data_IF_507367664289
#
_entry.id   IF_507367664289
#
_cell.length_a   1.000
_cell.length_b   1.000
_cell.length_c   1.000
_cell.angle_alpha   90.00
_cell.angle_beta   90.00
_cell.angle_gamma   90.00
#
_symmetry.space_group_name_H-M   'P 1'
#
loop_
_entity.id
_entity.type
_entity.pdbx_description
1 polymer ?
#
# COMPACT_ATOMS: atom_id res chain seq x y z
N UNK A 1 -7.61 30.24 7.82
CA UNK A 1 -6.81 29.31 7.33
C UNK A 1 -8.18 27.97 7.03
N UNK A 2 -7.76 27.81 5.76
CA UNK A 2 -8.86 26.49 5.40
C UNK A 2 -8.16 25.61 5.62
N UNK A 3 -8.28 24.47 7.11
CA UNK A 3 -7.64 23.54 7.11
C UNK A 3 -8.08 22.23 6.60
N UNK A 4 -7.25 21.60 5.78
CA UNK A 4 -7.22 20.10 5.24
C UNK A 4 -8.18 19.30 7.04
N UNK A 5 -8.94 18.84 7.03
CA UNK A 5 -9.98 17.50 7.70
C UNK A 5 -9.65 16.88 7.42
N UNK A 6 -9.75 15.33 7.70
CA UNK A 6 -9.51 13.98 7.06
C UNK A 6 -10.51 13.66 6.41
N UNK A 7 -12.09 14.08 6.17
CA UNK A 7 -12.72 14.14 5.38
C UNK A 7 -12.21 14.54 3.87
N UNK A 8 -11.57 15.53 3.17
CA UNK A 8 -11.17 15.91 2.94
C UNK A 8 -10.06 14.85 2.04
N UNK A 9 -9.15 14.46 2.95
CA UNK A 9 -8.28 13.63 2.32
C UNK A 9 -8.78 12.23 2.12
N UNK A 10 -10.04 11.71 2.47
CA UNK A 10 -10.59 10.72 2.00
C UNK A 10 -11.09 10.60 0.81
N UNK A 11 -11.64 12.26 0.32
CA UNK A 11 -12.45 12.54 -0.93
C UNK A 11 -11.46 12.12 -1.51
N UNK A 12 -10.29 13.38 -1.34
CA UNK A 12 -9.32 13.24 -2.94
C UNK A 12 -8.43 11.77 -2.72
N UNK A 13 -9.07 10.95 -1.82
CA UNK A 13 -8.15 9.68 -2.02
C UNK A 13 -9.44 8.49 -2.98
N UNK A 14 -10.69 8.94 -3.07
CA UNK A 14 -11.80 7.88 -3.36
C UNK A 14 -12.09 9.06 -4.71
N UNK A 15 -13.27 9.53 -4.68
CA UNK A 15 -14.27 10.31 -5.55
C UNK A 15 -12.97 11.64 -6.26
N UNK A 16 -12.09 12.17 -5.66
CA UNK A 16 -11.58 13.45 -6.28
C UNK A 16 -10.67 12.66 -7.16
N UNK A 17 -9.75 11.08 -6.83
CA UNK A 17 -9.28 10.80 -7.91
C UNK A 17 -9.90 10.29 -9.06
N UNK A 18 -10.91 9.72 -8.71
CA UNK A 18 -11.71 9.53 -9.79
C UNK A 18 -11.98 10.37 -10.76
N UNK A 19 -12.34 11.36 -10.41
CA UNK A 19 -12.64 12.86 -11.44
C UNK A 19 -11.41 13.08 -12.08
N UNK A 20 -10.49 13.24 -11.54
CA UNK A 20 -8.85 13.72 -11.84
C UNK A 20 -8.51 12.72 -13.03
N UNK A 21 -9.18 11.45 -12.96
CA UNK A 21 -8.85 9.93 -14.00
C UNK A 21 -10.05 10.53 -15.41
N UNK A 22 -10.95 11.77 -14.95
CA UNK A 22 -11.77 11.34 -15.65
C UNK A 22 -13.13 10.59 -15.61
N UNK A 23 -13.08 9.59 -14.30
CA UNK A 23 -13.83 8.46 -14.16
C UNK A 23 -14.75 8.73 -13.58
N UNK A 24 -16.33 8.78 -13.76
CA UNK A 24 -17.32 8.99 -13.12
C UNK A 24 -17.54 7.71 -12.29
N UNK A 25 -17.41 6.69 -12.78
CA UNK A 25 -18.21 5.30 -12.62
C UNK A 25 -17.36 4.70 -10.92
N UNK A 26 -16.28 5.33 -10.69
CA UNK A 26 -15.41 4.92 -9.43
C UNK A 26 -15.69 5.94 -8.03
N UNK A 27 -15.03 5.43 -7.08
CA UNK A 27 -15.19 6.33 -5.92
C UNK A 27 -15.78 6.92 -5.25
N UNK A 28 -17.27 6.05 -5.13
CA UNK A 28 -18.56 6.59 -4.56
C UNK A 28 -19.40 5.21 -4.40
N UNK A 29 -20.19 5.04 -3.63
CA UNK A 29 -21.01 3.72 -3.48
C UNK A 29 -22.33 4.37 -3.60
N UNK A 30 -22.60 3.81 -4.70
CA UNK A 30 -23.90 4.73 -5.55
C UNK A 30 -24.50 3.50 -6.64
N UNK A 31 -25.48 3.40 -7.29
CA UNK A 31 -26.02 2.32 -7.89
C UNK A 31 -25.47 2.84 -9.18
N UNK A 32 -24.73 1.56 -10.20
CA UNK A 32 -24.16 2.60 -11.56
C UNK A 32 -22.94 2.90 -11.14
N UNK A 33 -22.03 2.67 -10.10
CA UNK A 33 -20.98 2.68 -9.85
C UNK A 33 -20.25 1.32 -10.23
N UNK A 34 -18.83 1.35 -10.14
CA UNK A 34 -17.65 -0.09 -10.19
C UNK A 34 -17.95 -0.42 -8.72
N UNK A 35 -17.93 -1.65 -8.03
CA UNK A 35 -17.97 -2.42 -6.59
C UNK A 35 -16.89 -1.83 -6.18
N UNK A 36 -15.60 -0.99 -6.21
CA UNK A 36 -14.16 -1.33 -5.64
C UNK A 36 -15.02 -0.62 -3.96
N UNK A 37 -14.91 -1.85 -3.04
CA UNK A 37 -14.94 -1.66 -1.88
C UNK A 37 -13.91 -2.12 -1.26
N UNK A 38 -13.95 -1.15 0.30
CA UNK A 38 -12.82 -2.16 1.13
C UNK A 38 -13.97 -1.61 2.52
N UNK A 39 -13.60 -2.48 3.39
CA UNK A 39 -14.21 -3.31 4.61
C UNK A 39 -13.20 -3.25 5.97
N UNK A 40 -13.43 -2.19 6.76
CA UNK A 40 -12.91 -1.88 7.95
C UNK A 40 -13.20 -2.78 8.82
N UNK A 41 -12.83 -3.61 9.65
CA UNK A 41 -12.91 -4.42 10.99
C UNK A 41 -13.48 -3.35 12.42
N UNK A 42 -14.30 -2.63 12.10
CA UNK A 42 -14.30 -1.67 13.55
C UNK A 42 -13.98 -2.51 15.04
N UNK A 43 -14.32 -3.54 14.80
CA UNK A 43 -13.83 -4.42 16.30
C UNK A 43 -12.06 -4.57 16.69
N UNK A 44 -10.95 -4.40 15.41
CA UNK A 44 -9.93 -4.79 15.69
C UNK A 44 -9.82 -4.50 17.07
N UNK A 45 -8.53 -4.55 17.32
CA UNK A 45 -7.37 -3.66 18.47
C UNK A 45 -7.28 -2.60 18.43
N UNK A 46 -6.31 -2.22 17.17
CA UNK A 46 -6.30 -1.26 17.02
C UNK A 46 -7.17 -0.46 16.45
N UNK A 47 -8.40 -0.20 16.51
CA UNK A 47 -9.10 0.25 16.33
C UNK A 47 -9.87 1.11 17.50
N UNK A 48 -9.17 1.07 18.41
CA UNK A 48 -9.58 1.21 20.17
C UNK A 48 -8.93 2.43 20.26
N UNK A 49 -9.31 3.31 21.08
CA UNK A 49 -10.75 3.52 21.09
C UNK A 49 -11.88 4.27 19.97
N UNK A 50 -12.67 3.84 19.50
CA UNK A 50 -13.29 3.95 18.22
C UNK A 50 -14.14 5.03 17.97
N UNK A 51 -13.91 6.15 19.24
CA UNK A 51 -14.64 7.51 18.79
C UNK A 51 -14.78 7.96 17.53
N UNK A 52 -13.65 7.79 16.71
CA UNK A 52 -13.85 8.49 15.59
C UNK A 52 -12.89 7.45 14.27
N UNK A 53 -13.78 6.59 13.83
CA UNK A 53 -13.09 5.03 13.39
C UNK A 53 -12.19 5.56 11.82
N UNK A 54 -13.07 6.60 11.33
CA UNK A 54 -11.73 7.42 10.02
C UNK A 54 -10.75 7.51 10.74
N UNK A 55 -10.53 8.29 11.74
CA UNK A 55 -9.27 8.57 12.39
C UNK A 55 -8.24 7.72 12.76
N UNK A 56 -9.20 6.54 13.94
CA UNK A 56 -8.49 5.48 14.16
C UNK A 56 -8.06 4.57 13.23
N UNK A 57 -8.97 4.79 11.74
CA UNK A 57 -7.91 3.71 10.40
C UNK A 57 -6.85 4.40 9.91
N UNK A 58 -6.98 5.66 9.42
CA UNK A 58 -5.97 6.35 8.79
C UNK A 58 -4.57 6.09 9.96
N UNK A 59 -4.87 6.95 11.12
CA UNK A 59 -3.70 6.32 12.29
C UNK A 59 -2.99 5.96 12.85
N UNK A 60 -4.01 4.65 13.12
CA UNK A 60 -3.49 3.78 14.16
C UNK A 60 -3.53 2.34 13.42
N UNK A 61 -4.70 1.89 12.96
CA UNK A 61 -5.28 0.19 12.61
C UNK A 61 -4.82 0.61 11.36
N UNK A 62 -4.45 0.97 10.29
CA UNK A 62 -4.51 1.19 9.37
C UNK A 62 -4.67 0.08 8.03
N UNK A 63 -4.23 -0.76 7.20
CA UNK A 63 -3.92 -1.96 6.31
C UNK A 63 -4.97 -3.01 7.19
N UNK A 64 -4.43 -3.30 8.71
CA UNK A 64 -4.51 -4.29 9.66
C UNK A 64 -6.05 -4.36 10.36
N UNK A 65 -6.90 -3.15 9.71
CA UNK A 65 -8.47 -3.56 10.14
C UNK A 65 -8.99 -3.50 9.44
N UNK A 66 -8.25 -3.38 7.40
CA UNK A 66 -8.85 -4.13 6.38
C UNK A 66 -9.27 -5.54 6.23
N UNK A 67 -10.80 -6.06 6.03
CA UNK A 67 -11.21 -7.24 6.26
C UNK A 67 -11.37 -7.53 4.83
N UNK A 68 -12.14 -6.83 3.81
CA UNK A 68 -12.64 -7.36 2.91
C UNK A 68 -12.42 -6.25 1.99
N UNK A 69 -11.92 -6.55 0.80
CA UNK A 69 -11.59 -5.46 -0.37
C UNK A 69 -12.33 -5.92 -1.78
N UNK A 70 -12.66 -5.01 -2.45
CA UNK A 70 -14.01 -5.84 -3.84
C UNK A 70 -13.28 -4.85 -5.09
N UNK A 71 -13.35 -5.43 -6.31
CA UNK A 71 -12.55 -4.44 -7.12
C UNK A 71 -13.23 -4.88 -8.39
N UNK A 72 -14.43 -3.93 -8.69
CA UNK A 72 -14.94 -4.67 -9.62
C UNK A 72 -16.18 -5.42 -9.31
N UNK A 73 -16.59 -5.88 -8.21
CA UNK A 73 -17.51 -6.45 -7.51
C UNK A 73 -16.59 -7.55 -7.75
N UNK A 74 -15.48 -8.09 -7.19
CA UNK A 74 -15.02 -9.16 -7.02
C UNK A 74 -14.33 -9.34 -6.02
N UNK A 75 -14.39 -10.21 -4.81
CA UNK A 75 -13.39 -10.24 -4.10
C UNK A 75 -12.01 -10.32 -4.23
N UNK A 76 -11.13 -9.64 -3.72
CA UNK A 76 -10.02 -10.13 -3.72
C UNK A 76 -8.80 -9.97 -2.52
N UNK A 77 -9.68 -9.62 -1.24
CA UNK A 77 -8.94 -9.50 0.03
C UNK A 77 -10.07 -10.40 0.55
N UNK A 78 -10.03 -11.48 1.65
CA UNK A 78 -11.23 -11.76 2.09
C UNK A 78 -10.81 -12.64 3.61
N UNK A 79 -10.90 -12.31 4.50
CA UNK A 79 -11.15 -12.03 5.94
C UNK A 79 -9.26 -11.61 6.54
N UNK A 80 -9.12 -10.61 5.99
CA UNK A 80 -7.37 -10.10 5.86
C UNK A 80 -6.51 -10.45 5.07
N UNK A 81 -7.07 -11.50 4.21
CA UNK A 81 -6.17 -12.31 3.68
C UNK A 81 -6.25 -12.03 2.03
N UNK A 82 -5.34 -11.88 1.39
CA UNK A 82 -4.90 -11.47 -0.39
C UNK A 82 -5.46 -12.89 -0.50
N UNK A 83 -6.61 -13.10 -2.16
CA UNK A 83 -7.20 -14.15 -2.47
C UNK A 83 -6.55 -14.21 -3.77
N UNK A 84 -5.98 -13.33 -4.51
CA UNK A 84 -5.54 -13.21 -5.39
C UNK A 84 -4.18 -13.35 -5.93
N UNK A 85 -3.30 -13.77 -5.33
CA UNK A 85 -1.46 -13.33 -4.91
C UNK A 85 -1.01 -14.75 -4.08
N UNK A 86 -0.02 -15.25 -4.62
CA UNK A 86 0.79 -16.16 -4.15
C UNK A 86 2.08 -15.51 -3.15
N UNK A 87 1.69 -15.38 -2.21
CA UNK A 87 3.11 -14.22 -1.44
C UNK A 87 4.31 -15.19 -1.78
N UNK A 88 4.77 -16.42 -1.57
CA UNK A 88 5.56 -17.22 -1.52
C UNK A 88 6.73 -16.69 -2.36
N UNK A 89 5.84 -17.36 -3.74
CA UNK A 89 6.12 -16.82 -5.57
C UNK A 89 7.32 -15.52 -5.33
N UNK A 90 5.48 -14.86 -5.16
CA UNK A 90 5.70 -13.09 -5.24
C UNK A 90 7.36 -12.51 -4.44
N UNK A 91 7.69 -13.05 -3.19
CA UNK A 91 8.71 -12.64 -2.40
C UNK A 91 9.52 -13.06 -3.32
N UNK A 92 10.05 -14.66 -3.73
CA UNK A 92 11.15 -14.85 -4.43
C UNK A 92 10.87 -14.23 -5.78
N UNK A 93 10.18 -13.99 -6.39
CA UNK A 93 10.46 -13.03 -7.71
C UNK A 93 11.14 -11.63 -7.46
N UNK A 94 10.83 -10.81 -6.18
CA UNK A 94 11.54 -9.38 -5.72
C UNK A 94 12.59 -9.85 -5.48
N UNK A 95 13.23 -10.78 -4.82
CA UNK A 95 14.42 -10.98 -4.63
C UNK A 95 15.40 -11.05 -5.54
N UNK A 96 15.03 -12.08 -6.60
CA UNK A 96 15.78 -12.25 -7.89
C UNK A 96 15.70 -11.05 -8.45
N UNK A 97 14.64 -10.53 -8.72
CA UNK A 97 14.31 -9.10 -9.12
C UNK A 97 15.55 -8.35 -8.89
N UNK A 98 16.06 -7.79 -7.04
CA UNK A 98 16.63 -7.33 -6.80
C UNK A 98 18.04 -7.72 -6.61
N UNK A 99 18.36 -8.84 -6.60
CA UNK A 99 19.63 -9.23 -7.04
C UNK A 99 20.40 -8.76 -8.59
N UNK A 100 19.42 -9.10 -9.34
CA UNK A 100 19.32 -8.51 -10.93
C UNK A 100 19.75 -6.95 -10.81
N UNK A 101 18.76 -6.35 -9.98
CA UNK A 101 19.52 -5.00 -10.02
C UNK A 101 20.66 -4.23 -8.93
N UNK A 102 21.00 -5.18 -8.05
CA UNK A 102 22.31 -4.69 -7.44
C UNK A 102 23.72 -4.98 -8.23
N UNK A 103 22.88 -6.27 -8.95
CA UNK A 103 24.49 -6.98 -10.07
C UNK A 103 24.32 -5.59 -10.99
N UNK A 104 23.38 -5.04 -11.72
CA UNK A 104 23.56 -4.06 -12.64
C UNK A 104 24.12 -3.27 -12.40
N UNK A 105 23.57 -2.89 -11.07
CA UNK A 105 23.79 -0.92 -10.24
C UNK A 105 25.41 -0.30 -10.98
N UNK A 106 26.31 -0.70 -11.13
CA UNK A 106 27.35 -0.21 -11.36
C UNK A 106 27.50 0.27 -12.95
N UNK A 107 26.40 -0.87 -13.89
CA UNK A 107 26.39 0.06 -15.04
C UNK A 107 25.02 0.63 -15.37
N UNK A 108 24.29 1.37 -14.48
CA UNK A 108 23.25 2.08 -14.72
C UNK A 108 23.66 3.82 -13.38
N UNK A 109 24.80 3.17 -12.76
CA UNK A 109 25.07 4.37 -11.99
C UNK A 109 25.96 5.56 -12.85
N UNK A 110 25.76 6.69 -12.96
CA UNK A 110 26.46 7.49 -13.57
C UNK A 110 28.24 7.41 -13.43
N UNK A 111 28.56 7.39 -12.15
CA UNK A 111 29.82 6.94 -11.79
C UNK A 111 30.35 5.66 -11.25
N UNK A 112 29.93 4.83 -12.00
CA UNK A 112 30.24 3.42 -11.97
C UNK A 112 30.50 2.70 -10.77
N UNK A 113 29.60 3.20 -9.72
CA UNK A 113 30.06 2.93 -8.01
C UNK A 113 28.87 1.50 -8.03
N UNK A 114 29.76 0.65 -6.97
CA UNK A 114 28.90 -0.18 -6.64
C UNK A 114 27.69 -0.47 -5.76
N UNK A 115 26.88 -1.10 -5.99
CA UNK A 115 25.31 -1.14 -5.51
C UNK A 115 25.71 -1.16 -3.53
N UNK A 116 26.82 -1.65 -3.26
CA UNK A 116 26.17 -1.19 -2.14
C UNK A 116 27.05 0.15 -1.15
N UNK A 117 27.24 0.51 -2.53
CA UNK A 117 28.00 2.50 -1.93
C UNK A 117 27.20 2.84 -2.65
N UNK A 118 26.01 2.80 -3.44
CA UNK A 118 24.88 3.80 -3.79
C UNK A 118 23.81 3.25 -2.44
N UNK A 119 23.59 1.69 -2.67
CA UNK A 119 22.60 1.88 -1.37
C UNK A 119 23.60 1.07 0.05
N UNK A 120 23.66 1.69 1.01
CA UNK A 120 24.41 0.80 1.57
C UNK A 120 23.26 0.37 2.94
N UNK A 121 23.58 -1.00 3.45
CA UNK A 121 23.14 -1.61 4.07
C UNK A 121 22.78 -0.90 6.20
N UNK A 122 21.87 -0.90 6.70
CA UNK A 122 21.94 0.21 7.69
C UNK A 122 22.44 -0.92 8.36
N UNK A 123 22.38 -1.61 8.70
CA UNK A 123 23.54 -2.80 9.39
C UNK A 123 24.93 -3.25 8.54
N UNK A 124 26.38 -2.89 8.80
CA UNK A 124 27.23 -3.06 7.88
C UNK A 124 27.30 -4.82 8.17
N UNK A 125 27.26 -5.64 6.63
CA UNK A 125 27.94 -6.90 7.04
C UNK A 125 29.65 -7.49 8.37
N UNK A 126 28.91 -8.30 8.89
CA UNK A 126 29.97 -8.27 10.19
C UNK A 126 30.98 -9.12 8.96
N UNK A 127 32.43 -8.94 9.36
CA UNK A 127 33.55 -9.36 8.31
C UNK A 127 33.27 -8.71 7.30
N UNK A 128 33.36 -7.49 6.84
CA UNK A 128 33.61 -6.46 6.41
C UNK A 128 34.17 -5.63 5.95
N UNK A 129 35.41 -5.79 6.88
CA UNK A 129 37.07 -5.50 7.11
C UNK A 129 38.08 -5.90 7.37
N UNK A 130 39.16 -5.47 6.46
CA UNK A 130 40.73 -6.46 6.60
C UNK A 130 40.21 -7.53 5.40
#
# INVERSE_FOLDING_TARGET
INTLGLGHVLHAATAGAAQALGRDDLGRLLPGAKADLVLADLSHPHMRPIRDPLRSLVFSAADRAVKDVFVDGRQVVSDGSVTTLDPAGAHEHLQDAQARMLADGPNRDFAGRDAETIAPLSLPRMGANH
#
